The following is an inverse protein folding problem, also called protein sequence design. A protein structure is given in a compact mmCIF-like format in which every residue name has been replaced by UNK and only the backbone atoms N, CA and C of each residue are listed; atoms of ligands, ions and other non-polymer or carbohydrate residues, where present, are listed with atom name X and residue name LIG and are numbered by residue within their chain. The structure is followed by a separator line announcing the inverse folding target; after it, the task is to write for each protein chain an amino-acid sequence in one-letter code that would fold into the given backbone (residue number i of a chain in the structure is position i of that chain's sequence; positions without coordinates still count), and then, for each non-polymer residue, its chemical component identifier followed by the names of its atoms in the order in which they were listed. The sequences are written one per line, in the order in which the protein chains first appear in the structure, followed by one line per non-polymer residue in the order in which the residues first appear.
data_IF_814772235420
#
_entry.id   IF_814772235420
#
_cell.length_a   1.000
_cell.length_b   1.000
_cell.length_c   1.000
_cell.angle_alpha   90.00
_cell.angle_beta   90.00
_cell.angle_gamma   90.00
#
_symmetry.space_group_name_H-M   'P 1'
#
loop_
_entity.id
_entity.type
_entity.pdbx_description
1 polymer ?
#
# COMPACT_ATOMS: atom_id res chain seq x y z
N UNK A 1 4.48 -13.17 34.98
CA UNK A 1 4.89 -13.95 33.88
C UNK A 1 3.42 -13.91 33.53
N UNK A 2 3.32 -13.40 32.21
CA UNK A 2 2.26 -13.82 31.59
C UNK A 2 2.95 -13.11 29.84
N UNK A 3 3.41 -14.29 29.10
CA UNK A 3 3.96 -14.48 28.08
C UNK A 3 2.97 -14.04 27.20
N UNK A 4 3.45 -13.02 26.05
CA UNK A 4 2.75 -12.85 24.56
C UNK A 4 3.38 -13.69 23.47
N UNK A 5 2.93 -14.44 22.74
CA UNK A 5 3.52 -15.03 21.84
C UNK A 5 3.64 -13.96 20.69
N UNK A 6 4.79 -13.51 20.18
CA UNK A 6 5.07 -12.17 19.17
C UNK A 6 5.51 -13.87 18.28
N UNK A 7 4.31 -13.43 17.17
CA UNK A 7 4.61 -14.29 15.94
C UNK A 7 5.69 -13.83 15.28
N UNK A 8 7.38 -14.14 15.37
CA UNK A 8 8.17 -13.61 14.48
C UNK A 8 8.14 -15.36 13.37
N UNK A 9 8.31 -14.42 12.13
CA UNK A 9 8.19 -15.15 11.13
C UNK A 9 9.89 -15.46 10.82
N UNK A 10 10.27 -16.52 10.24
CA UNK A 10 11.87 -16.33 9.92
C UNK A 10 11.60 -16.47 8.22
N UNK A 11 11.58 -15.11 7.35
CA UNK A 11 11.77 -16.08 6.40
C UNK A 11 13.69 -14.66 6.06
N UNK A 12 14.11 -16.17 5.63
CA UNK A 12 15.84 -15.58 5.80
C UNK A 12 16.48 -14.11 5.62
N UNK A 13 16.81 -14.02 6.84
CA UNK A 13 17.02 -12.54 6.80
C UNK A 13 15.88 -10.85 6.70
N UNK A 14 14.64 -10.77 6.60
CA UNK A 14 14.03 -9.70 6.88
C UNK A 14 12.32 -9.90 8.14
N UNK A 15 13.16 -9.16 9.23
CA UNK A 15 11.76 -9.25 9.99
C UNK A 15 10.99 -8.04 9.97
N UNK A 16 10.03 -8.39 10.01
CA UNK A 16 8.76 -7.98 9.18
C UNK A 16 7.70 -7.41 10.19
N UNK A 17 7.80 -5.88 10.88
CA UNK A 17 6.66 -5.63 12.02
C UNK A 17 5.49 -4.50 11.66
N UNK A 18 4.71 -5.80 11.48
CA UNK A 18 3.35 -5.02 11.56
C UNK A 18 2.26 -5.06 12.90
N UNK A 19 2.35 -3.54 13.10
CA UNK A 19 1.60 -2.85 14.65
C UNK A 19 0.43 -2.64 13.78
N UNK A 20 -0.85 -3.58 13.87
CA UNK A 20 -2.51 -3.49 13.85
C UNK A 20 -2.79 -3.01 15.43
N UNK A 21 -3.66 -1.60 15.69
CA UNK A 21 -4.16 -1.07 16.38
C UNK A 21 -5.88 -1.09 16.18
N UNK A 22 -6.82 -1.39 16.47
CA UNK A 22 -8.07 -1.94 16.12
C UNK A 22 -9.45 -1.11 16.36
N UNK A 23 -9.27 0.03 16.92
CA UNK A 23 -10.63 0.83 16.88
C UNK A 23 -10.80 2.04 15.96
N UNK A 24 -9.83 3.06 15.63
CA UNK A 24 -10.08 4.70 14.85
C UNK A 24 -10.44 4.30 13.63
N UNK A 25 -10.47 3.58 12.68
CA UNK A 25 -10.96 3.61 11.48
C UNK A 25 -12.25 2.83 10.73
N UNK A 26 -12.60 2.06 11.87
CA UNK A 26 -14.42 1.96 11.40
C UNK A 26 -14.91 3.02 11.99
N UNK A 27 -14.76 3.60 12.91
CA UNK A 27 -15.62 4.28 13.62
C UNK A 27 -15.46 5.88 12.73
N UNK A 28 -14.83 5.99 12.01
CA UNK A 28 -14.64 7.43 11.25
C UNK A 28 -15.29 6.92 9.52
N UNK A 29 -15.13 5.90 9.26
CA UNK A 29 -16.49 5.21 8.03
C UNK A 29 -18.02 5.89 8.45
N UNK A 30 -18.09 5.18 9.81
CA UNK A 30 -19.24 5.01 10.04
C UNK A 30 -19.61 6.93 9.90
N UNK A 31 -18.84 7.53 10.95
CA UNK A 31 -19.41 8.96 11.26
C UNK A 31 -19.42 9.81 9.94
N UNK A 32 -18.46 9.31 8.41
CA UNK A 32 -18.74 10.01 7.80
C UNK A 32 -20.00 9.34 6.59
N UNK A 33 -20.65 8.06 7.15
CA UNK A 33 -21.98 8.21 6.36
C UNK A 33 -23.21 8.49 7.15
N UNK A 34 -23.26 9.10 8.29
CA UNK A 34 -24.13 9.36 9.23
C UNK A 34 -24.15 11.28 8.67
N UNK A 35 -23.48 12.15 8.38
CA UNK A 35 -23.10 13.17 7.62
C UNK A 35 -24.35 13.48 6.52
N UNK A 36 -24.16 12.53 5.89
CA UNK A 36 -24.87 12.64 4.49
C UNK A 36 -26.08 12.44 4.42
N UNK A 37 -27.11 11.79 5.36
CA UNK A 37 -28.13 11.30 5.56
C UNK A 37 -29.25 12.76 6.13
N UNK A 38 -29.46 13.19 5.38
CA UNK A 38 -30.80 14.72 5.61
C UNK A 38 -31.84 13.94 5.12
N UNK A 39 -33.45 14.11 5.84
CA UNK A 39 -34.50 13.54 5.73
C UNK A 39 -35.35 14.64 5.15
N UNK A 40 -35.16 14.11 3.75
CA UNK A 40 -36.52 14.76 3.23
C UNK A 40 -38.19 14.50 3.38
N UNK A 41 -38.83 15.33 4.51
CA UNK A 41 -40.14 15.06 4.59
C UNK A 41 -41.09 15.44 3.14
N UNK A 42 -42.10 14.21 2.51
CA UNK A 42 -43.09 14.78 1.95
C UNK A 42 -44.31 13.34 2.22
N UNK A 43 -45.26 14.00 2.24
CA UNK A 43 -46.58 13.61 2.87
C UNK A 43 -47.05 13.86 1.74
N UNK A 44 -48.24 11.99 1.81
CA UNK A 44 -49.03 12.28 1.02
C UNK A 44 -49.49 10.60 0.99
N UNK A 45 -50.92 10.08 1.34
CA UNK A 45 -51.45 9.01 1.81
C UNK A 45 -52.44 8.22 0.39
N UNK A 46 -53.67 7.40 0.29
CA UNK A 46 -53.60 6.15 0.39
C UNK A 46 -54.50 5.53 -0.72
N UNK A 47 -54.41 4.15 -0.74
CA UNK A 47 -55.40 3.36 -1.46
C UNK A 47 -55.43 2.48 -2.61
N UNK A 48 -55.44 1.15 -3.20
CA UNK A 48 -56.13 0.05 -2.54
C UNK A 48 -54.71 -1.63 -2.79
N UNK A 49 -54.85 -2.62 -2.08
CA UNK A 49 -55.15 -3.64 -2.08
C UNK A 49 -54.36 -4.56 -3.11
N UNK A 50 -53.68 -5.49 -2.71
CA UNK A 50 -54.02 -7.00 -3.40
C UNK A 50 -52.68 -7.66 -2.27
N UNK A 51 -52.83 -8.52 -1.71
CA UNK A 51 -52.21 -9.62 -1.01
C UNK A 51 -51.36 -10.59 -1.89
N UNK A 52 -50.73 -11.32 -1.11
CA UNK A 52 -49.65 -11.51 -0.91
C UNK A 52 -48.42 -12.87 -1.73
N UNK A 53 -47.48 -12.53 -2.61
CA UNK A 53 -46.68 -13.51 -3.14
C UNK A 53 -45.66 -13.18 -1.78
N UNK A 54 -44.85 -14.83 -1.57
CA UNK A 54 -43.73 -15.42 -0.23
C UNK A 54 -42.58 -14.77 -0.64
N UNK A 55 -42.63 -13.71 0.02
CA UNK A 55 -41.16 -12.96 -0.19
C UNK A 55 -40.35 -13.32 1.12
N UNK A 56 -39.35 -14.42 0.90
CA UNK A 56 -38.37 -14.39 2.45
C UNK A 56 -38.60 -13.48 2.89
N UNK A 57 -38.26 -13.49 4.12
CA UNK A 57 -37.48 -12.38 4.61
C UNK A 57 -35.85 -12.00 5.08
N UNK A 58 -35.52 -12.84 4.25
CA UNK A 58 -33.72 -12.19 3.64
C UNK A 58 -34.19 -10.92 2.87
N UNK A 59 -34.46 -10.02 3.47
CA UNK A 59 -33.91 -8.82 2.57
C UNK A 59 -32.11 -8.69 2.67
N UNK A 60 -31.44 -9.02 1.19
CA UNK A 60 -30.27 -8.59 1.25
C UNK A 60 -30.08 -7.24 1.68
N UNK A 61 -29.65 -7.03 2.88
CA UNK A 61 -28.87 -5.61 3.02
C UNK A 61 -28.52 -4.85 1.79
N UNK A 62 -28.87 -4.12 0.73
CA UNK A 62 -27.60 -3.46 0.28
C UNK A 62 -26.82 -2.92 0.66
N UNK A 63 -25.48 -3.56 0.75
CA UNK A 63 -24.30 -2.82 1.30
C UNK A 63 -24.19 -1.34 0.47
N UNK A 64 -23.77 -0.59 1.59
CA UNK A 64 -23.77 1.03 1.03
C UNK A 64 -22.61 0.90 0.47
N UNK A 65 -22.83 0.98 -0.94
CA UNK A 65 -21.84 0.81 -2.47
C UNK A 65 -20.08 1.42 -1.47
N UNK A 66 -19.35 -0.04 -0.85
CA UNK A 66 -18.21 -0.03 -0.78
C UNK A 66 -17.41 0.93 -1.56
N UNK A 67 -16.57 2.05 -0.71
CA UNK A 67 -15.74 2.86 -1.37
C UNK A 67 -14.69 1.99 -1.83
N UNK A 68 -14.76 2.21 -2.95
CA UNK A 68 -13.78 1.48 -4.20
C UNK A 68 -12.49 2.35 -4.93
N UNK A 69 -11.85 2.31 -4.31
CA UNK A 69 -10.44 2.98 -4.97
C UNK A 69 -9.77 2.00 -5.93
N UNK A 70 -9.67 2.26 -7.13
CA UNK A 70 -8.87 1.50 -7.80
C UNK A 70 -7.31 0.70 -6.81
N UNK A 71 -6.84 -0.57 -7.45
CA UNK A 71 -5.45 -0.93 -6.64
C UNK A 71 -6.04 -1.48 -5.54
N UNK A 72 -7.27 -1.11 -4.85
CA UNK A 72 -7.43 -1.72 -3.56
C UNK A 72 -8.71 -2.80 -3.57
N UNK A 73 -8.28 -3.42 -2.64
CA UNK A 73 -9.13 -4.56 -1.97
C UNK A 73 -10.12 -4.67 -0.69
N UNK A 74 -11.24 -4.93 -0.27
CA UNK A 74 -11.75 -4.81 1.10
C UNK A 74 -10.47 -6.61 1.64
N UNK A 75 -10.55 -5.95 2.75
CA UNK A 75 -9.81 -7.41 3.24
C UNK A 75 -11.00 -8.67 4.00
N UNK A 76 -10.45 -10.04 3.06
CA UNK A 76 -11.28 -11.03 3.82
C UNK A 76 -11.56 -10.58 5.15
N UNK A 77 -10.93 -10.47 5.72
CA UNK A 77 -11.22 -10.83 7.58
C UNK A 77 -12.05 -9.92 7.98
N UNK A 78 -11.31 -8.64 8.17
CA UNK A 78 -11.81 -7.36 8.60
C UNK A 78 -13.03 -5.91 7.51
N UNK A 79 -12.86 -6.70 6.50
CA UNK A 79 -13.45 -5.63 5.40
C UNK A 79 -12.76 -3.93 5.34
N UNK A 80 -11.86 -4.11 5.78
CA UNK A 80 -10.51 -2.69 5.77
C UNK A 80 -9.73 -2.72 4.34
N UNK A 81 -9.66 -1.67 3.85
CA UNK A 81 -9.11 -1.54 2.40
C UNK A 81 -7.88 -1.65 2.68
N UNK A 82 -7.29 -2.77 1.86
CA UNK A 82 -5.74 -3.53 1.54
C UNK A 82 -5.13 -3.38 0.43
N UNK A 83 -4.01 -2.97 0.07
CA UNK A 83 -2.95 -2.52 -0.98
C UNK A 83 -2.09 -3.46 -1.00
N UNK A 84 -1.67 -4.00 -2.69
CA UNK A 84 -0.57 -4.70 -2.96
C UNK A 84 0.61 -4.00 -2.47
N UNK A 85 1.54 -4.98 -1.80
CA UNK A 85 3.03 -4.59 -1.49
C UNK A 85 3.66 -4.60 -3.13
N UNK A 86 3.04 -5.18 -4.06
CA UNK A 86 3.88 -5.26 -5.41
C UNK A 86 4.68 -6.42 -5.23
N UNK A 87 5.09 -7.20 -4.16
CA UNK A 87 5.29 -8.53 -4.25
C UNK A 87 3.98 -9.70 -3.46
N UNK A 88 3.56 -10.32 -4.67
CA UNK A 88 2.39 -10.99 -3.98
C UNK A 88 2.70 -12.48 -3.43
N UNK A 89 3.87 -12.81 -3.18
CA UNK A 89 4.76 -13.94 -1.73
C UNK A 89 4.31 -13.23 -0.45
N UNK A 90 5.02 -11.95 -0.67
CA UNK A 90 4.83 -11.14 0.63
C UNK A 90 3.44 -10.74 0.95
N UNK A 91 2.55 -10.08 0.06
CA UNK A 91 1.21 -10.31 0.35
C UNK A 91 0.35 -11.39 0.99
N UNK A 92 0.41 -12.31 0.55
CA UNK A 92 0.15 -13.74 0.93
C UNK A 92 0.75 -14.10 2.64
N UNK A 93 2.02 -13.58 2.70
CA UNK A 93 2.35 -14.03 3.89
C UNK A 93 1.55 -12.81 5.32
N UNK A 94 1.80 -11.43 4.65
CA UNK A 94 1.03 -10.46 5.39
C UNK A 94 -0.74 -10.80 5.64
N UNK A 95 -1.05 -11.56 4.85
CA UNK A 95 -2.68 -11.94 5.31
C UNK A 95 -3.25 -11.41 3.40
N UNK A 96 -2.41 -11.15 3.08
CA UNK A 96 -3.66 -10.50 1.52
C UNK A 96 -2.70 -9.15 0.67
N UNK A 97 -2.22 -8.56 1.66
CA UNK A 97 -1.66 -7.30 1.23
C UNK A 97 -1.59 -6.00 2.94
N UNK A 98 -1.11 -5.06 2.18
CA UNK A 98 -1.51 -3.99 3.39
C UNK A 98 -2.29 -3.23 4.11
N UNK A 99 -2.35 -2.99 4.94
CA UNK A 99 -3.79 -2.52 5.32
C UNK A 99 -4.03 -1.11 5.26
N UNK A 100 -4.76 0.01 4.52
CA UNK A 100 -4.68 1.75 4.80
C UNK A 100 -4.44 1.91 6.08
N UNK A 101 -3.74 3.06 6.36
CA UNK A 101 -3.44 3.81 7.73
C UNK A 101 -2.09 2.73 8.54
N UNK A 102 -1.48 1.66 8.24
CA UNK A 102 -0.67 0.75 8.43
C UNK A 102 0.54 1.50 7.58
N UNK A 103 2.07 1.35 8.91
CA UNK A 103 3.64 1.23 8.69
C UNK A 103 3.84 -0.06 8.37
N UNK A 104 4.43 -0.58 7.39
CA UNK A 104 5.72 -1.77 7.11
C UNK A 104 6.38 -0.99 7.29
N UNK A 105 7.34 -1.85 8.41
CA UNK A 105 8.87 -1.93 8.74
C UNK A 105 9.59 -3.10 8.37
N UNK A 106 10.48 -2.74 7.57
CA UNK A 106 11.74 -3.55 6.53
C UNK A 106 12.77 -3.47 7.38
N UNK A 107 13.84 -3.95 8.01
CA UNK A 107 15.09 -3.93 8.00
C UNK A 107 15.93 -4.53 7.56
N UNK A 108 17.04 -3.36 7.13
CA UNK A 108 17.86 -2.93 5.96
C UNK A 108 18.97 -4.29 6.15
N UNK A 109 19.33 -4.80 5.68
CA UNK A 109 20.37 -6.19 5.20
C UNK A 109 21.68 -4.83 5.21
N UNK A 110 22.72 -5.66 5.48
CA UNK A 110 24.46 -5.03 5.12
C UNK A 110 24.29 -4.25 4.07
N UNK A 111 23.49 -4.51 2.80
CA UNK A 111 23.73 -3.97 1.92
C UNK A 111 22.37 -3.35 1.50
N UNK A 112 21.36 -2.79 2.17
CA UNK A 112 19.93 -2.56 1.96
C UNK A 112 19.46 -3.34 0.10
N UNK A 113 20.17 -4.45 -0.09
CA UNK A 113 19.92 -4.26 -1.57
C UNK A 113 18.41 -4.98 -1.70
N UNK A 114 17.91 -5.84 -0.68
CA UNK A 114 16.90 -6.33 -0.91
C UNK A 114 15.53 -5.73 -0.44
N UNK A 115 16.18 -4.48 1.12
CA UNK A 115 14.67 -3.31 1.62
C UNK A 115 14.75 -2.36 0.36
N UNK A 116 15.62 -2.05 -0.76
CA UNK A 116 15.34 -0.91 -1.77
C UNK A 116 14.86 -2.01 -2.18
N UNK A 117 15.02 -3.03 -2.86
CA UNK A 117 13.95 -3.70 -4.08
C UNK A 117 12.47 -4.22 -3.59
N UNK A 118 12.44 -4.12 -2.20
CA UNK A 118 11.06 -4.31 -1.46
C UNK A 118 10.28 -3.06 -1.54
N UNK A 119 11.10 -1.57 -1.61
CA UNK A 119 10.61 -0.29 -1.27
C UNK A 119 10.49 0.20 -3.07
N UNK A 120 11.11 -0.63 -3.93
CA UNK A 120 10.65 -0.25 -5.50
C UNK A 120 9.67 -1.05 -5.65
N UNK A 121 9.38 -2.52 -5.67
CA UNK A 121 7.98 -3.04 -5.68
C UNK A 121 7.19 -2.50 -5.45
N UNK A 122 6.73 -1.84 -4.09
CA UNK A 122 5.72 -1.26 -3.00
C UNK A 122 5.54 0.21 -3.95
N UNK A 123 6.51 1.33 -4.53
CA UNK A 123 6.47 2.24 -5.62
C UNK A 123 5.73 1.74 -6.60
N UNK A 124 6.23 0.74 -7.58
CA UNK A 124 5.97 0.47 -8.69
C UNK A 124 4.80 0.16 -8.97
N UNK A 125 4.23 -0.39 -7.61
CA UNK A 125 2.68 -1.35 -7.68
C UNK A 125 2.04 -0.15 -7.54
N UNK A 126 1.85 1.48 -7.31
CA UNK A 126 1.26 2.39 -6.87
C UNK A 126 1.18 3.06 -8.15
N UNK A 127 2.73 3.30 -8.88
CA UNK A 127 2.34 3.48 -10.36
C UNK A 127 1.46 3.26 -10.94
N UNK A 128 1.53 1.67 -11.39
CA UNK A 128 0.92 0.82 -11.73
C UNK A 128 -1.13 0.89 -11.47
N UNK A 129 -0.68 1.00 -10.27
CA UNK A 129 -2.45 1.00 -9.95
C UNK A 129 -3.17 2.90 -10.18
N UNK A 130 -1.76 3.64 -10.18
CA UNK A 130 -2.22 4.91 -10.08
C UNK A 130 -2.74 6.16 -8.89
N UNK A 131 -1.77 4.90 -7.95
CA UNK A 131 -1.98 6.05 -6.80
C UNK A 131 -1.27 7.21 -6.40
N UNK A 132 -1.16 8.19 -5.74
CA UNK A 132 -0.02 9.07 -5.19
C UNK A 132 0.94 8.03 -4.64
N UNK A 133 2.19 8.54 -4.71
CA UNK A 133 3.21 8.55 -4.33
C UNK A 133 3.79 9.85 -3.53
N UNK A 134 4.52 9.44 -2.02
CA UNK A 134 5.49 10.00 -1.68
C UNK A 134 6.97 9.19 -1.44
N UNK A 135 7.84 9.80 -2.00
CA UNK A 135 9.24 9.06 -1.57
C UNK A 135 10.30 9.98 -0.72
N UNK A 136 10.68 9.43 0.18
CA UNK A 136 11.79 10.39 0.81
C UNK A 136 12.94 9.75 1.12
N UNK A 137 14.12 10.21 0.52
CA UNK A 137 15.76 9.67 0.70
C UNK A 137 16.84 10.82 1.47
N UNK A 138 17.62 10.35 2.03
CA UNK A 138 18.55 10.93 2.81
C UNK A 138 19.97 10.75 1.70
N UNK A 139 20.06 9.51 1.32
CA UNK A 139 21.30 9.20 0.51
C UNK A 139 21.33 9.83 -1.47
N UNK A 140 19.86 8.59 -2.36
CA UNK A 140 19.57 9.51 -3.47
C UNK A 140 18.55 10.17 -3.70
N UNK A 141 18.55 10.90 -4.89
CA UNK A 141 17.19 11.76 -4.73
C UNK A 141 16.25 10.59 -5.71
N UNK A 142 15.34 11.27 -5.04
CA UNK A 142 13.77 10.89 -5.13
C UNK A 142 13.63 10.80 -6.41
N UNK A 143 13.69 11.41 -7.20
CA UNK A 143 13.71 11.05 -8.76
C UNK A 143 14.47 9.89 -9.58
N UNK A 144 15.70 9.09 -8.97
CA UNK A 144 16.43 8.54 -9.66
C UNK A 144 15.87 7.08 -9.07
N UNK A 145 15.14 7.23 -7.78
CA UNK A 145 14.20 5.99 -7.18
C UNK A 145 13.24 5.74 -8.10
N UNK A 146 12.75 6.74 -8.66
CA UNK A 146 11.43 6.17 -9.40
C UNK A 146 11.94 6.11 -10.64
N UNK A 147 13.04 6.29 -11.40
CA UNK A 147 13.47 5.91 -12.73
C UNK A 147 13.69 4.69 -13.14
N UNK A 148 13.95 4.27 -11.94
CA UNK A 148 14.90 2.75 -11.52
C UNK A 148 13.67 1.56 -11.00
N UNK A 149 12.07 2.13 -11.53
CA UNK A 149 11.02 1.38 -10.71
C UNK A 149 11.02 0.15 -12.07
N UNK A 150 10.71 -0.94 -11.18
CA UNK A 150 10.73 -2.36 -11.82
C UNK A 150 9.58 -2.14 -13.17
N UNK A 151 9.64 -2.92 -14.46
CA UNK A 151 8.44 -3.05 -14.63
C UNK A 151 7.61 -3.66 -14.91
N UNK A 152 6.11 -3.29 -14.76
CA UNK A 152 5.24 -4.77 -15.35
C UNK A 152 5.22 -5.83 -16.43
N UNK A 153 5.24 -6.77 -15.60
CA UNK A 153 4.74 -8.19 -16.58
C UNK A 153 3.52 -7.61 -16.81
N UNK A 154 3.03 -7.47 -17.88
CA UNK A 154 1.97 -7.34 -18.71
C UNK A 154 1.86 -8.94 -19.48
N UNK A 155 0.92 -9.61 -18.57
CA UNK A 155 0.31 -11.02 -19.12
C UNK A 155 -0.74 -10.93 -19.93
N UNK A 156 0.07 -10.98 -21.67
CA UNK A 156 -1.16 -11.50 -22.47
C UNK A 156 -1.39 -12.73 -22.13
N UNK A 157 -1.95 -13.04 -20.60
CA UNK A 157 -3.09 -13.93 -20.55
C UNK A 157 -4.76 -13.70 -20.62
N UNK A 158 -4.80 -13.13 -21.71
CA UNK A 158 -6.50 -13.29 -22.27
C UNK A 158 -7.46 -12.72 -21.48
N UNK A 159 -7.86 -11.30 -21.62
CA UNK A 159 -9.31 -11.47 -21.18
C UNK A 159 -9.88 -13.24 -21.61
N UNK A 160 -11.32 -13.16 -20.60
CA UNK A 160 -11.62 -13.95 -20.63
C UNK A 160 -13.02 -14.26 -21.96
N UNK A 161 -11.84 -14.19 -23.15
CA UNK A 161 -13.24 -14.16 -24.27
C UNK A 161 -13.37 -15.67 -24.03
N UNK A 162 -14.76 -15.99 -24.26
CA UNK A 162 -15.73 -17.17 -24.28
C UNK A 162 -14.67 -17.62 -25.53
N UNK A 163 -13.88 -18.64 -25.72
CA UNK A 163 -13.60 -19.32 -26.50
C UNK A 163 -14.56 -20.20 -26.43
N UNK A 164 -15.92 -19.92 -27.44
CA UNK A 164 -16.53 -20.95 -28.20
C UNK A 164 -15.48 -21.76 -28.83
N UNK A 165 -15.25 -22.82 -28.96
CA UNK A 165 -14.39 -23.99 -30.04
C UNK A 165 -15.28 -23.78 -31.49
N UNK A 166 -14.47 -23.38 -32.10
CA UNK A 166 -14.97 -23.77 -33.29
C UNK A 166 -13.54 -24.06 -33.91
N UNK A 167 -13.68 -24.90 -33.57
CA UNK A 167 -12.66 -26.15 -34.02
C UNK A 167 -13.21 -26.68 -35.47
N UNK A 168 -12.89 -25.98 -36.39
CA UNK A 168 -13.11 -26.51 -37.82
C UNK A 168 -12.12 -27.10 -38.49
N UNK A 169 -11.69 -28.49 -38.47
CA UNK A 169 -10.70 -29.42 -39.24
C UNK A 169 -9.13 -28.64 -39.41
N UNK A 170 -8.51 -29.99 -38.99
CA UNK A 170 -7.44 -30.33 -39.39
C UNK A 170 -7.13 -31.89 -38.90
N UNK A 171 -6.85 -33.01 -39.80
CA UNK A 171 -6.49 -34.44 -39.56
C UNK A 171 -6.42 -34.82 -38.13
N UNK A 172 -7.06 -36.61 -37.96
CA UNK A 172 -6.70 -37.02 -36.80
C UNK A 172 -5.55 -37.93 -36.44
N UNK A 173 -4.32 -37.33 -37.09
CA UNK A 173 -2.94 -38.00 -37.18
C UNK A 173 -1.83 -37.69 -36.80
N UNK A 174 -2.00 -36.58 -35.57
CA UNK A 174 -0.90 -35.85 -34.97
C UNK A 174 -1.05 -36.26 -33.10
N UNK A 175 -1.54 -36.95 -32.69
CA UNK A 175 -1.20 -37.19 -31.29
C UNK A 175 0.00 -37.44 -30.76
N UNK A 176 0.91 -36.62 -31.14
CA UNK A 176 2.35 -36.66 -30.31
C UNK A 176 2.56 -35.95 -29.34
N UNK A 177 1.70 -36.37 -28.40
CA UNK A 177 1.65 -35.84 -27.02
C UNK A 177 3.03 -35.79 -26.44
N UNK A 178 3.97 -35.04 -25.96
CA UNK A 178 4.94 -35.41 -25.49
C UNK A 178 5.90 -36.44 -24.97
N UNK A 179 6.15 -37.46 -25.73
CA UNK A 179 6.45 -39.12 -25.38
C UNK A 179 7.86 -38.65 -24.17
N UNK A 180 8.42 -38.54 -23.56
CA UNK A 180 9.51 -38.25 -22.41
C UNK A 180 8.65 -37.74 -21.24
N UNK A 181 7.68 -36.90 -21.22
CA UNK A 181 6.74 -36.05 -20.55
C UNK A 181 5.10 -36.58 -19.94
N UNK A 182 5.14 -37.73 -20.17
CA UNK A 182 3.64 -38.41 -20.34
C UNK A 182 3.54 -39.10 -18.69
N UNK A 183 4.80 -39.16 -17.85
CA UNK A 183 4.58 -39.66 -16.60
C UNK A 183 3.91 -38.12 -15.44
N UNK A 184 4.55 -37.03 -16.40
CA UNK A 184 3.82 -35.00 -16.00
C UNK A 184 2.33 -34.95 -16.51
N UNK A 185 2.09 -35.52 -17.22
CA UNK A 185 0.55 -35.56 -17.76
C UNK A 185 -0.48 -35.92 -16.60
N UNK A 186 -0.04 -36.67 -15.26
CA UNK A 186 -1.16 -36.53 -14.66
C UNK A 186 -0.64 -35.56 -13.40
N UNK A 187 0.64 -35.33 -13.14
CA UNK A 187 0.53 -34.58 -12.33
C UNK A 187 -0.27 -33.78 -12.02
N UNK A 188 -1.28 -33.53 -10.85
CA UNK A 188 -1.76 -32.36 -10.44
C UNK A 188 -1.31 -30.97 -10.75
N UNK A 189 -1.53 -30.20 -11.68
CA UNK A 189 -1.08 -29.07 -12.21
C UNK A 189 -1.64 -28.15 -11.33
N UNK A 190 -0.01 -28.03 -10.63
CA UNK A 190 0.10 -26.89 -9.20
C UNK A 190 -0.28 -25.74 -9.56
N UNK A 191 -1.59 -25.61 -9.59
CA UNK A 191 -2.26 -24.08 -9.69
C UNK A 191 -1.81 -23.53 -8.26
N UNK A 192 -0.70 -23.26 -8.55
CA UNK A 192 -0.39 -22.30 -7.37
C UNK A 192 -1.21 -21.22 -6.67
N UNK A 193 -2.14 -21.46 -5.64
CA UNK A 193 -3.13 -20.65 -4.94
C UNK A 193 -3.07 -19.30 -5.39
N UNK A 194 -1.79 -18.68 -5.58
CA UNK A 194 -2.08 -17.06 -6.53
C UNK A 194 -2.65 -17.05 -7.30
N UNK A 195 -2.95 -18.02 -8.20
CA UNK A 195 -3.72 -18.34 -9.97
C UNK A 195 -5.21 -17.48 -9.17
N UNK A 196 -6.25 -18.10 -8.99
CA UNK A 196 -7.08 -18.18 -9.04
C UNK A 196 -8.13 -17.14 -8.23
N UNK A 197 -7.45 -16.13 -7.80
CA UNK A 197 -8.54 -14.80 -7.22
C UNK A 197 -7.90 -13.73 -8.10
N UNK A 198 -8.90 -12.92 -8.56
CA UNK A 198 -8.73 -12.19 -9.53
C UNK A 198 -7.64 -11.12 -9.06
N UNK A 199 -6.50 -11.61 -9.47
CA UNK A 199 -5.19 -10.82 -9.28
C UNK A 199 -4.82 -9.72 -8.47
N UNK A 200 -4.34 -9.63 -7.70
CA UNK A 200 -4.33 -8.62 -6.17
C UNK A 200 -2.57 -8.68 -6.60
N UNK A 201 -2.17 -7.41 -7.39
CA UNK A 201 -0.74 -6.83 -7.34
C UNK A 201 -0.53 -7.75 -8.83
N UNK A 202 0.36 -7.17 -9.45
CA UNK A 202 1.24 -7.36 -10.49
C UNK A 202 2.27 -8.29 -10.39
N UNK A 203 3.05 -8.70 -11.07
CA UNK A 203 4.29 -9.07 -11.42
C UNK A 203 5.29 -8.11 -12.02
N UNK A 204 6.37 -8.21 -11.69
CA UNK A 204 7.34 -6.98 -12.22
C UNK A 204 8.81 -7.83 -12.72
N UNK A 205 9.26 -7.32 -14.11
CA UNK A 205 10.42 -7.85 -14.18
C UNK A 205 11.76 -7.20 -14.00
N UNK A 206 12.39 -7.50 -12.87
CA UNK A 206 13.77 -6.66 -12.59
C UNK A 206 14.29 -6.26 -13.24
N UNK A 207 14.64 -7.04 -14.47
CA UNK A 207 15.71 -6.95 -15.62
C UNK A 207 14.94 -5.80 -16.27
N UNK A 208 14.16 -4.98 -16.25
CA UNK A 208 13.40 -4.03 -17.41
C UNK A 208 13.59 -3.37 -16.35
N UNK A 209 13.46 -1.47 -16.56
CA UNK A 209 13.01 -0.14 -15.75
C UNK A 209 11.53 -0.39 -16.92
N UNK A 210 10.86 0.49 -15.64
CA UNK A 210 9.26 0.62 -16.28
C UNK A 210 9.41 1.80 -17.68
N UNK A 211 8.41 2.24 -17.96
CA UNK A 211 8.57 3.29 -18.93
C UNK A 211 8.19 4.93 -18.33
N UNK A 212 9.33 5.61 -18.73
CA UNK A 212 9.68 7.04 -18.01
C UNK A 212 7.93 7.84 -18.12
N UNK A 213 7.29 7.78 -19.38
CA UNK A 213 6.19 8.23 -20.02
C UNK A 213 5.37 7.87 -18.68
N UNK A 214 4.96 6.18 -17.80
CA UNK A 214 3.93 6.40 -17.17
C UNK A 214 4.70 6.81 -15.66
N UNK A 215 5.86 6.77 -15.63
CA UNK A 215 6.63 7.24 -14.36
C UNK A 215 5.70 8.89 -13.65
N UNK A 216 6.25 9.41 -15.11
CA UNK A 216 6.01 11.04 -15.03
C UNK A 216 4.63 11.38 -14.69
N UNK A 217 3.45 10.77 -15.44
CA UNK A 217 2.12 10.45 -15.03
C UNK A 217 1.35 10.19 -13.97
N UNK A 218 2.12 9.71 -12.97
CA UNK A 218 2.25 9.27 -11.44
C UNK A 218 2.13 10.90 -10.86
N UNK A 219 1.47 10.93 -10.07
CA UNK A 219 1.77 12.03 -8.91
C UNK A 219 2.52 11.65 -8.27
N UNK A 220 3.69 11.84 -8.37
CA UNK A 220 4.63 11.96 -6.93
C UNK A 220 5.24 12.93 -6.20
N UNK A 221 5.42 13.00 -4.90
CA UNK A 221 5.59 13.79 -4.30
C UNK A 221 6.93 13.53 -3.38
N UNK A 222 8.34 14.23 -3.62
CA UNK A 222 9.32 14.09 -3.10
C UNK A 222 10.13 14.51 -2.19
N UNK A 223 10.79 14.12 -1.16
CA UNK A 223 11.72 14.69 -0.17
C UNK A 223 12.79 14.33 -0.09
N UNK A 224 13.90 15.54 -0.21
CA UNK A 224 15.12 14.88 -0.59
C UNK A 224 16.06 15.65 0.71
N UNK A 225 16.57 15.22 1.75
CA UNK A 225 17.54 15.66 3.03
C UNK A 225 17.87 16.76 2.65
N UNK A 226 19.06 16.46 1.83
CA UNK A 226 20.23 17.77 1.06
C UNK A 226 19.85 19.15 1.03
N UNK A 227 18.81 18.69 0.13
CA UNK A 227 17.88 19.95 -0.18
C UNK A 227 17.66 20.71 0.61
N UNK A 228 16.49 19.91 2.06
CA UNK A 228 16.14 20.89 2.86
C UNK A 228 16.78 21.42 4.39
N UNK A 229 18.34 21.35 3.85
CA UNK A 229 19.00 21.33 4.86
C UNK A 229 20.09 22.27 4.55
N UNK A 230 19.91 22.67 3.03
CA UNK A 230 20.46 24.30 2.78
C UNK A 230 19.92 25.24 3.18
N UNK A 231 18.43 25.18 3.69
CA UNK A 231 17.42 26.10 3.73
C UNK A 231 17.65 26.63 4.39
N UNK A 232 18.61 26.40 5.65
CA UNK A 232 18.51 26.71 7.17
C UNK A 232 20.10 27.66 7.68
N UNK A 233 20.93 28.21 6.59
CA UNK A 233 21.80 28.84 6.51
C UNK A 233 21.21 30.45 7.16
N UNK A 234 20.06 30.75 7.29
CA UNK A 234 19.65 32.43 7.94
C UNK A 234 18.87 32.05 9.54
N UNK A 235 19.62 32.51 10.28
CA UNK A 235 19.45 33.00 11.71
C UNK A 235 19.69 31.59 12.91
N UNK A 236 20.71 31.59 13.40
CA UNK A 236 20.35 30.61 14.82
C UNK A 236 19.73 31.12 15.74
N UNK A 237 18.60 30.59 15.49
CA UNK A 237 17.05 31.50 17.03
C UNK A 237 17.31 30.08 17.88
N UNK A 238 17.32 30.70 18.99
CA UNK A 238 17.83 30.45 20.16
C UNK A 238 16.97 29.30 21.04
N UNK A 239 17.71 28.52 21.71
CA UNK A 239 17.26 28.13 23.13
C UNK A 239 15.89 27.11 23.16
N UNK A 240 16.09 26.39 22.97
CA UNK A 240 15.25 24.71 23.19
C UNK A 240 15.84 23.66 22.74
N UNK A 241 15.93 22.71 24.06
CA UNK A 241 16.37 21.07 23.60
C UNK A 241 14.99 20.81 22.29
N UNK A 242 15.12 20.62 21.14
CA UNK A 242 13.54 19.56 20.27
C UNK A 242 14.32 18.40 20.74
N UNK A 243 13.30 17.69 20.70
CA UNK A 243 13.32 16.41 21.15
C UNK A 243 13.21 15.51 20.37
N UNK A 244 13.58 15.98 18.94
CA UNK A 244 14.33 15.25 17.54
C UNK A 244 14.79 16.13 16.89
N UNK A 245 15.98 15.70 15.51
CA UNK A 245 16.65 15.93 14.53
C UNK A 245 15.49 17.36 13.85
N UNK A 246 16.49 17.96 13.37
CA UNK A 246 15.51 18.67 12.27
C UNK A 246 15.09 18.35 11.14
N UNK A 247 15.86 16.95 10.68
CA UNK A 247 15.75 15.87 9.59
C UNK A 247 14.27 15.32 9.80
N UNK A 248 14.21 14.91 10.61
CA UNK A 248 13.06 13.62 10.89
C UNK A 248 11.40 14.63 11.57
N UNK A 249 12.23 16.10 11.91
CA UNK A 249 10.91 17.45 11.83
C UNK A 249 10.11 17.68 10.73
N UNK A 250 11.22 17.98 9.96
CA UNK A 250 11.08 18.41 8.77
C UNK A 250 10.77 17.65 7.57
N UNK A 251 10.93 16.24 7.85
CA UNK A 251 10.22 15.07 7.34
C UNK A 251 8.53 15.14 7.41
N UNK A 252 8.42 14.98 8.87
CA UNK A 252 7.18 14.76 9.55
C UNK A 252 6.07 16.42 8.67
N UNK A 253 6.68 17.52 8.93
CA UNK A 253 5.93 18.58 8.60
C UNK A 253 5.60 18.37 7.34
N UNK A 254 6.88 18.46 6.20
CA UNK A 254 6.39 18.12 5.16
C UNK A 254 5.65 17.26 4.54
N UNK A 255 5.29 15.60 5.15
CA UNK A 255 4.27 14.63 4.83
C UNK A 255 3.15 15.15 5.47
N UNK A 256 2.63 15.96 6.50
CA UNK A 256 1.76 16.21 6.94
C UNK A 256 0.76 17.48 6.17
N UNK A 257 1.48 18.38 5.28
CA UNK A 257 1.75 18.93 4.79
C UNK A 257 1.06 18.54 3.70
N UNK A 258 1.38 17.55 2.73
CA UNK A 258 1.33 16.72 1.32
C UNK A 258 -0.17 16.34 2.12
N UNK A 259 -0.29 15.08 2.74
CA UNK A 259 -1.32 14.37 3.54
C UNK A 259 -2.90 15.32 3.48
N UNK A 260 -2.74 16.76 3.79
CA UNK A 260 -3.51 17.82 4.16
C UNK A 260 -3.70 18.39 2.63
N UNK A 261 -3.09 19.03 2.06
CA UNK A 261 -2.81 19.69 0.83
C UNK A 261 -3.36 18.92 0.05
N UNK A 262 -3.59 17.47 0.09
CA UNK A 262 -3.81 16.97 -1.28
C UNK A 262 -5.76 15.90 -0.90
N UNK A 263 -5.87 16.22 0.42
CA UNK A 263 -7.01 15.58 0.83
C UNK A 263 -7.14 14.02 1.73
N UNK A 264 -6.27 13.71 1.65
CA UNK A 264 -5.75 12.18 2.37
C UNK A 264 -5.95 12.20 3.66
N UNK A 265 -6.29 12.99 4.46
CA UNK A 265 -7.00 13.03 6.06
C UNK A 265 -8.51 13.41 6.28
N UNK A 266 -8.86 13.59 5.17
CA UNK A 266 -10.41 13.99 4.62
C UNK A 266 -10.90 15.38 4.98
N UNK A 267 -10.31 16.65 5.81
CA UNK A 267 -10.17 17.60 5.58
C UNK A 267 -10.46 18.22 5.07
N UNK A 268 -10.02 18.04 3.06
CA UNK A 268 -10.30 18.48 2.07
C UNK A 268 -10.85 17.46 0.83
N UNK A 269 -11.99 17.81 0.39
CA UNK A 269 -12.37 16.70 -0.77
C UNK A 269 -11.28 16.65 -1.93
N UNK A 270 -10.70 15.07 -1.82
CA UNK A 270 -9.94 15.39 -3.12
C UNK A 270 -10.63 15.52 -4.43
N UNK A 271 -9.74 16.01 -5.08
CA UNK A 271 -9.72 17.05 -6.33
C UNK A 271 -10.12 16.07 -7.76
N UNK A 272 -10.16 15.04 -7.47
CA UNK A 272 -10.40 14.06 -8.34
C UNK A 272 -11.25 13.17 -8.07
N UNK A 273 -10.84 12.06 -7.16
CA UNK A 273 -11.51 10.80 -6.80
C UNK A 273 -10.65 10.47 -5.62
N UNK A 274 -11.31 9.41 -4.87
CA UNK A 274 -10.53 8.97 -3.72
C UNK A 274 -9.04 8.26 -4.36
N UNK A 275 -8.57 8.25 -3.90
CA UNK A 275 -6.79 8.20 -3.77
C UNK A 275 -6.33 7.37 -2.95
N UNK A 276 -5.01 6.84 -2.39
CA UNK A 276 -4.44 6.53 -1.76
C UNK A 276 -3.15 7.00 -2.03
N UNK A 277 -2.53 7.68 -0.90
CA UNK A 277 -1.03 7.52 -0.46
C UNK A 277 -0.26 6.49 -0.38
N UNK A 278 0.86 6.05 -0.89
CA UNK A 278 2.09 5.34 -0.60
C UNK A 278 3.36 6.13 -0.64
N UNK A 279 3.70 5.91 0.97
CA UNK A 279 4.69 6.69 1.24
C UNK A 279 6.02 5.61 1.37
N UNK A 280 7.07 5.85 1.11
CA UNK A 280 8.16 5.03 0.88
C UNK A 280 9.16 5.97 1.32
N UNK A 281 9.70 5.43 2.60
CA UNK A 281 10.69 6.41 3.10
C UNK A 281 12.05 5.42 2.98
N UNK A 282 13.37 5.81 2.51
CA UNK A 282 14.75 5.17 2.24
C UNK A 282 15.36 5.29 3.58
N UNK A 283 16.02 4.22 3.84
CA UNK A 283 17.14 3.80 5.13
C UNK A 283 17.03 4.73 6.43
N UNK A 284 15.19 5.35 6.53
CA UNK A 284 15.39 5.60 7.94
C UNK A 284 15.83 5.29 8.82
N UNK A 285 16.80 5.91 9.78
CA UNK A 285 17.84 6.05 10.69
C UNK A 285 19.16 5.62 10.49
N UNK A 286 19.28 5.27 9.28
CA UNK A 286 21.11 5.82 8.73
C UNK A 286 21.41 6.95 9.33
N UNK A 287 22.34 6.91 9.55
CA UNK A 287 23.47 8.48 9.93
C UNK A 287 23.14 9.58 9.35
N UNK A 288 22.68 9.28 7.82
CA UNK A 288 22.12 10.63 6.94
C UNK A 288 21.26 11.01 7.75
N UNK A 289 20.23 10.98 8.67
CA UNK A 289 19.28 11.65 9.07
C UNK A 289 19.59 12.51 10.26
N UNK A 290 20.57 12.23 10.55
CA UNK A 290 21.43 13.16 11.54
C UNK A 290 20.98 12.61 13.23
N UNK A 291 20.75 11.36 13.14
CA UNK A 291 20.16 10.55 13.95
C UNK A 291 22.03 10.11 15.20
N UNK A 292 21.86 10.51 16.35
CA UNK A 292 23.09 10.28 16.89
C UNK A 292 23.23 9.06 17.85
N UNK A 293 22.50 7.94 17.84
CA UNK A 293 22.33 6.61 18.09
C UNK A 293 23.78 5.86 18.04
N UNK A 294 24.19 5.93 16.88
CA UNK A 294 25.14 5.05 16.13
C UNK A 294 26.32 5.75 16.27
N UNK A 295 26.61 7.19 16.62
CA UNK A 295 27.73 8.00 16.80
C UNK A 295 28.36 7.95 17.85
N UNK A 296 27.11 8.21 19.28
CA UNK A 296 27.36 8.38 20.62
C UNK A 296 27.08 7.24 21.70
N UNK A 297 28.08 7.12 22.59
CA UNK A 297 27.65 6.08 23.99
C UNK A 297 26.64 7.50 24.34
N UNK A 298 26.55 8.44 24.85
CA UNK A 298 25.50 9.26 24.87
C UNK A 298 24.37 9.97 24.42
N UNK A 299 23.40 9.30 23.40
CA UNK A 299 22.79 9.93 22.67
C UNK A 299 21.94 11.29 22.90
N UNK A 300 22.02 12.22 22.39
CA UNK A 300 20.81 13.21 22.53
C UNK A 300 19.33 13.08 22.49
N UNK A 301 19.61 12.33 21.49
CA UNK A 301 18.23 11.92 21.17
C UNK A 301 17.98 10.33 20.73
N UNK A 302 18.27 9.67 21.89
CA UNK A 302 17.80 8.34 22.13
C UNK A 302 16.99 7.52 21.45
N UNK A 303 15.11 8.59 21.59
CA UNK A 303 14.12 8.04 21.04
C UNK A 303 14.00 8.59 20.01
N UNK A 304 14.52 9.59 19.08
CA UNK A 304 14.17 10.69 17.76
C UNK A 304 13.05 9.35 17.18
N UNK A 305 13.66 8.32 16.50
CA UNK A 305 13.39 7.32 15.53
C UNK A 305 12.16 6.67 16.34
N UNK A 306 11.83 6.32 17.24
CA UNK A 306 10.48 6.01 17.96
C UNK A 306 9.96 7.08 17.62
N UNK A 307 10.28 8.21 18.06
CA UNK A 307 8.87 9.36 18.53
C UNK A 307 8.61 9.89 16.55
N UNK A 308 9.36 9.66 15.62
CA UNK A 308 9.16 10.31 14.49
C UNK A 308 8.31 8.77 14.04
N UNK A 309 8.51 7.90 14.25
CA UNK A 309 7.78 6.93 13.93
C UNK A 309 6.42 6.84 14.56
N UNK A 310 6.09 7.40 15.95
CA UNK A 310 4.72 7.42 16.62
C UNK A 310 4.29 8.63 15.99
N UNK A 311 4.66 9.57 15.62
CA UNK A 311 4.10 10.40 14.72
C UNK A 311 3.48 10.34 13.58
N UNK A 312 4.29 9.55 12.24
CA UNK A 312 3.77 8.88 11.11
C UNK A 312 2.83 7.53 11.50
N UNK A 313 2.80 6.93 12.39
CA UNK A 313 1.83 6.44 12.56
C UNK A 313 0.37 6.77 13.01
N UNK A 314 0.60 8.01 13.64
CA UNK A 314 -0.51 8.72 13.91
C UNK A 314 -1.09 9.01 12.72
N UNK A 315 -0.47 9.63 12.13
CA UNK A 315 -1.03 10.54 10.72
C UNK A 315 -1.16 9.34 9.67
N UNK A 316 -1.02 8.36 9.50
CA UNK A 316 -1.49 7.47 8.91
C UNK A 316 -2.69 6.76 8.98
N UNK A 317 -3.26 6.67 10.72
CA UNK A 317 -4.38 6.20 11.04
C UNK A 317 -5.53 7.03 10.66
N UNK A 318 -4.92 8.63 10.53
CA UNK A 318 -6.05 10.20 10.18
C UNK A 318 -6.29 10.20 9.00
N UNK A 319 -5.38 9.25 7.71
CA UNK A 319 -5.49 9.42 5.98
C UNK A 319 -5.97 8.35 5.99
N UNK A 320 -6.00 7.93 3.95
CA UNK A 320 -5.73 7.52 3.52
C UNK A 320 -4.68 6.91 2.69
N UNK A 321 -3.51 6.76 3.61
CA UNK A 321 -2.01 5.96 3.44
C UNK A 321 -1.87 5.63 4.14
N UNK A 322 -0.56 4.17 3.42
CA UNK A 322 0.00 3.39 3.57
C UNK A 322 1.57 3.54 3.13
N UNK A 323 2.36 3.29 4.62
CA UNK A 323 3.56 3.41 4.71
C UNK A 323 4.56 2.13 4.54
N UNK A 324 5.66 2.08 3.84
CA UNK A 324 6.91 1.38 3.52
C UNK A 324 8.14 2.17 4.49
N UNK A 325 8.68 1.34 5.39
CA UNK A 325 9.98 2.38 5.84
C UNK A 325 10.90 1.08 5.49
N UNK A 326 12.30 1.00 5.01
CA UNK A 326 13.64 0.81 5.28
C UNK A 326 14.58 1.30 6.10
#
# INVERSE_FOLDING_TARGET
MFEFPNQQFVVNQCYVFISRNRSLLLSKIRSLNESMAAPRRSVGKPIADRLPCNTTSFQKKSRSKLVSIPGTRPSVQNGQLIVSTGVTSLDYVIGGGLAVGTLLLIEEDRYDSYSRMLLKYFLAEGVVCGHELYVASALDHPNDILQELPAPILDDIASPKTMEEQTKSCDPENQDGMKIAWRYQHLPKVQTALASSSRFGHYYDVSKTMDPEICQAARCHGFYLPEHSTAVTSAPTATGQSPMPEAYSSLLNNLQEVIHREGFDGSVPQTKSRNILRIGLHSLGSALWGDDLCCRENPRHGHALTTFLYGLRSMLRSSLSVAVVT
#
